data_IF_528347199363
#
_entry.id   IF_528347199363
#
_cell.length_a   1.000
_cell.length_b   1.000
_cell.length_c   1.000
_cell.angle_alpha   90.00
_cell.angle_beta   90.00
_cell.angle_gamma   90.00
#
_symmetry.space_group_name_H-M   'P 1'
#
loop_
_entity.id
_entity.type
_entity.pdbx_description
1 polymer ?
#
# COMPACT_ATOMS: atom_id res chain seq x y z
N UNK A 1 19.36 3.54 -5.86
CA UNK A 1 18.68 4.35 -5.13
C UNK A 1 18.61 3.68 -3.98
N UNK A 2 18.92 4.60 -2.71
CA UNK A 2 18.34 4.27 -1.03
C UNK A 2 17.11 4.29 -0.90
N UNK A 3 16.68 2.90 -0.77
CA UNK A 3 14.86 3.25 -0.66
C UNK A 3 14.87 4.11 0.77
N UNK A 4 13.98 4.33 0.67
CA UNK A 4 13.77 5.59 1.64
C UNK A 4 13.33 4.63 3.13
N UNK A 5 13.57 3.69 3.37
CA UNK A 5 12.37 2.70 4.39
C UNK A 5 13.82 2.19 4.84
N UNK A 6 15.35 2.49 4.83
CA UNK A 6 16.73 1.57 5.16
C UNK A 6 16.49 -0.14 5.19
N UNK A 7 17.24 -0.44 6.40
CA UNK A 7 17.07 -1.70 6.56
C UNK A 7 15.95 -2.72 7.00
N UNK A 8 14.62 -2.03 6.44
CA UNK A 8 13.01 -2.47 6.29
C UNK A 8 12.52 -2.13 6.66
N UNK A 9 10.92 -2.13 6.35
CA UNK A 9 9.89 -1.66 6.66
C UNK A 9 8.56 -1.84 7.24
N UNK A 10 7.86 -1.31 7.60
CA UNK A 10 6.37 -1.61 7.80
C UNK A 10 5.53 -1.10 6.80
N UNK A 11 4.54 -1.93 6.98
CA UNK A 11 3.60 -1.65 6.03
C UNK A 11 2.05 -1.35 6.96
N UNK A 12 1.66 0.05 5.86
CA UNK A 12 0.43 0.69 6.36
C UNK A 12 -0.74 0.51 5.72
N UNK A 13 -2.03 -0.01 5.70
CA UNK A 13 -2.79 -0.38 4.70
C UNK A 13 -4.05 0.01 5.46
N UNK A 14 -5.00 0.59 4.94
CA UNK A 14 -6.09 1.04 4.91
C UNK A 14 -7.46 1.43 4.08
N UNK A 15 -8.29 1.15 4.56
CA UNK A 15 -8.94 1.89 3.08
C UNK A 15 -9.91 2.72 3.35
N UNK A 16 -10.37 3.42 2.23
CA UNK A 16 -10.87 4.62 1.82
C UNK A 16 -12.36 4.69 1.80
N UNK A 17 -13.09 6.12 2.21
CA UNK A 17 -14.55 5.78 2.35
C UNK A 17 -15.42 5.37 1.16
N UNK A 18 -14.72 4.82 0.08
CA UNK A 18 -15.31 4.13 -0.80
C UNK A 18 -14.87 2.48 -1.41
N UNK A 19 -14.30 2.29 0.07
CA UNK A 19 -13.45 0.88 -0.09
C UNK A 19 -12.86 -0.06 -0.69
N UNK A 20 -11.63 1.01 -0.99
CA UNK A 20 -10.59 0.91 -1.77
C UNK A 20 -9.83 0.50 -0.76
N UNK A 21 -8.91 -0.48 -0.95
CA UNK A 21 -7.64 -0.80 0.09
C UNK A 21 -6.66 0.02 -0.66
N UNK A 22 -5.60 0.62 0.25
CA UNK A 22 -4.81 1.53 -0.11
C UNK A 22 -3.53 1.18 0.87
N UNK A 23 -2.26 0.60 0.55
CA UNK A 23 -1.22 -0.05 1.00
C UNK A 23 0.25 1.21 1.09
N UNK A 24 0.82 1.28 1.78
CA UNK A 24 2.34 2.06 1.96
C UNK A 24 2.87 1.89 2.60
N UNK A 25 4.00 1.26 1.92
CA UNK A 25 5.91 1.10 2.71
C UNK A 25 6.02 2.03 3.79
N UNK A 26 6.88 2.14 4.55
CA UNK A 26 7.04 3.35 5.59
C UNK A 26 8.07 2.74 6.35
N UNK A 27 9.10 3.59 7.01
CA UNK A 27 10.08 3.60 7.74
C UNK A 27 10.12 2.17 8.95
N UNK A 28 10.54 1.73 9.34
CA UNK A 28 10.64 0.71 10.52
C UNK A 28 10.52 1.05 12.08
N UNK A 29 10.61 2.67 11.98
CA UNK A 29 10.55 2.71 13.51
C UNK A 29 9.25 4.01 13.23
N UNK A 30 8.27 4.04 12.11
CA UNK A 30 7.26 5.29 12.31
C UNK A 30 6.47 5.51 13.17
N UNK A 31 5.94 6.60 13.66
CA UNK A 31 5.55 7.18 14.70
C UNK A 31 3.88 6.56 14.24
N UNK A 32 3.07 6.98 15.31
CA UNK A 32 1.23 6.54 15.38
C UNK A 32 1.15 7.76 14.59
N UNK A 33 1.61 9.21 14.32
CA UNK A 33 1.35 10.63 13.49
C UNK A 33 1.45 10.33 12.66
N UNK A 34 2.69 9.75 12.43
CA UNK A 34 3.11 9.69 10.86
C UNK A 34 2.28 8.73 10.11
N UNK A 35 2.03 7.56 10.62
CA UNK A 35 1.29 6.54 9.97
C UNK A 35 -0.31 7.58 9.73
N UNK A 36 -0.80 8.12 10.76
CA UNK A 36 -1.93 9.12 10.76
C UNK A 36 -1.77 9.43 8.96
N UNK A 37 -0.56 10.41 9.09
CA UNK A 37 -0.18 11.53 8.19
C UNK A 37 0.02 10.67 6.65
N UNK A 38 0.41 9.26 6.91
CA UNK A 38 0.04 8.37 5.94
C UNK A 38 -0.74 8.19 4.96
N UNK A 39 -2.00 7.74 5.98
CA UNK A 39 -3.12 7.57 5.88
C UNK A 39 -4.14 8.89 4.55
N UNK A 40 -3.57 9.70 5.92
CA UNK A 40 -4.28 11.06 5.25
C UNK A 40 -3.71 11.69 3.79
N UNK A 41 -2.86 11.00 3.47
CA UNK A 41 -2.04 11.24 1.74
C UNK A 41 -3.19 10.65 1.14
N UNK A 42 -3.65 11.07 -0.11
CA UNK A 42 -4.24 10.26 -1.10
C UNK A 42 -3.06 9.71 -1.94
N UNK A 43 -3.04 8.14 -1.98
CA UNK A 43 -2.58 7.56 -2.79
C UNK A 43 -2.89 7.21 -4.08
N UNK A 44 -2.77 8.03 -5.42
CA UNK A 44 -3.17 7.97 -6.51
C UNK A 44 -2.34 6.62 -7.41
N UNK A 45 -2.47 5.08 -6.45
CA UNK A 45 -1.46 4.22 -7.26
C UNK A 45 -1.97 3.20 -7.41
N UNK A 46 -1.27 2.00 -7.54
CA UNK A 46 -2.16 0.76 -8.39
C UNK A 46 -2.88 0.10 -7.19
N UNK A 47 -3.53 0.59 -7.65
CA UNK A 47 -5.26 -0.20 -6.68
C UNK A 47 -4.93 -1.91 -6.13
N UNK A 48 -4.85 -2.44 -5.04
CA UNK A 48 -4.69 -3.58 -4.97
C UNK A 48 -6.57 -3.91 -4.74
N UNK A 49 -7.34 -4.17 -5.39
CA UNK A 49 -8.96 -5.01 -5.02
C UNK A 49 -8.49 -6.02 -4.45
N UNK A 50 -9.41 -6.37 -2.98
CA UNK A 50 -9.44 -7.31 -2.84
C UNK A 50 -9.72 -8.53 -3.42
N UNK A 51 -9.52 -9.51 -3.32
CA UNK A 51 -9.64 -10.63 -4.45
C UNK A 51 -11.28 -11.70 -3.59
N UNK A 52 -11.90 -10.85 -2.82
CA UNK A 52 -13.21 -11.39 -2.22
C UNK A 52 -14.48 -11.06 -3.50
N UNK A 53 -14.19 -9.86 -3.99
CA UNK A 53 -15.07 -9.77 -4.80
C UNK A 53 -14.77 -11.02 -6.44
N UNK A 54 -15.98 -11.69 -6.94
CA UNK A 54 -16.11 -12.90 -7.85
C UNK A 54 -14.41 -12.73 -8.86
N UNK A 55 -13.17 -13.35 -8.88
CA UNK A 55 -12.85 -14.16 -9.55
C UNK A 55 -12.29 -12.88 -11.09
N UNK A 56 -11.64 -11.90 -10.66
CA UNK A 56 -10.62 -11.57 -11.89
C UNK A 56 -9.56 -11.78 -12.37
N UNK A 57 -9.40 -12.38 -13.80
CA UNK A 57 -8.03 -13.08 -13.92
C UNK A 57 -6.92 -12.47 -13.62
N UNK A 58 -5.71 -13.33 -12.67
CA UNK A 58 -4.55 -13.43 -12.50
C UNK A 58 -3.53 -12.48 -13.35
N UNK A 59 -3.36 -11.55 -13.41
CA UNK A 59 -2.24 -10.57 -14.32
C UNK A 59 -0.80 -10.69 -14.20
N UNK A 60 -0.30 -11.76 -15.04
CA UNK A 60 1.08 -11.96 -15.06
C UNK A 60 1.58 -11.02 -15.46
N UNK A 61 2.61 -10.87 -15.06
CA UNK A 61 4.14 -10.00 -15.83
C UNK A 61 4.47 -10.80 -17.09
N UNK A 62 4.59 -10.22 -17.83
CA UNK A 62 5.73 -11.38 -19.30
C UNK A 62 6.72 -11.37 -18.76
N UNK A 63 7.54 -12.36 -19.05
CA UNK A 63 8.62 -13.28 -18.34
C UNK A 63 9.60 -12.94 -19.59
N UNK A 64 10.73 -12.04 -19.43
CA UNK A 64 11.62 -11.81 -20.92
C UNK A 64 12.71 -13.14 -20.38
#
# INVERSE_FOLDING_TARGET
MQQPWGSGCRIVEWIDEHGQISRRAVAADVTEDQVVATIRQHVTGRKHVLIDDERQPRQVLPRR
#
